data_IF_744977281780
#
_entry.id   IF_744977281780
#
_cell.length_a   1.000
_cell.length_b   1.000
_cell.length_c   1.000
_cell.angle_alpha   90.00
_cell.angle_beta   90.00
_cell.angle_gamma   90.00
#
_symmetry.space_group_name_H-M   'P 1'
#
loop_
_entity.id
_entity.type
_entity.pdbx_description
1 polymer ?
#
# COMPACT_ATOMS: atom_id res chain seq x y z
N UNK A 1 -11.45 -17.39 -2.99
CA UNK A 1 -11.30 -16.90 -1.19
C UNK A 1 -10.94 -15.37 -1.61
N UNK A 2 -11.27 -15.12 -0.63
CA UNK A 2 -11.29 -13.48 -0.14
C UNK A 2 -11.32 -12.99 1.38
N UNK A 3 -11.42 -11.77 1.43
CA UNK A 3 -11.51 -11.45 2.61
C UNK A 3 -12.83 -10.99 2.90
N UNK A 4 -13.14 -11.82 4.15
CA UNK A 4 -14.85 -11.93 4.28
C UNK A 4 -14.95 -11.66 6.18
N UNK A 5 -15.38 -10.92 6.43
CA UNK A 5 -15.66 -10.72 8.06
C UNK A 5 -14.49 -10.42 9.08
N UNK A 6 -13.33 -10.02 8.53
CA UNK A 6 -12.35 -9.55 8.97
C UNK A 6 -11.01 -10.28 8.88
N UNK A 7 -11.35 -11.02 8.24
CA UNK A 7 -10.09 -12.24 8.08
C UNK A 7 -10.21 -12.46 6.45
N UNK A 8 -8.94 -13.22 6.11
CA UNK A 8 -8.99 -13.83 4.61
C UNK A 8 -9.54 -15.34 4.78
N UNK A 9 -10.70 -15.63 4.31
CA UNK A 9 -11.00 -16.60 3.98
C UNK A 9 -11.88 -17.21 2.46
N UNK A 10 -12.14 -18.75 2.46
CA UNK A 10 -12.32 -19.29 1.63
C UNK A 10 -14.27 -19.24 1.50
N UNK A 11 -14.44 -19.04 0.43
CA UNK A 11 -15.92 -19.08 0.12
C UNK A 11 -17.25 -19.71 1.04
N UNK A 12 -16.73 -21.50 1.19
CA UNK A 12 -17.30 -22.17 1.96
C UNK A 12 -17.47 -21.56 3.73
N UNK A 13 -16.34 -20.91 4.59
CA UNK A 13 -16.56 -20.35 5.12
C UNK A 13 -17.26 -18.83 5.52
N UNK A 14 -16.83 -18.40 4.83
CA UNK A 14 -17.74 -16.94 4.93
C UNK A 14 -19.54 -17.34 4.71
N UNK A 15 -20.07 -18.61 3.56
CA UNK A 15 -21.04 -18.74 3.19
C UNK A 15 -21.63 -19.46 5.25
N UNK A 16 -20.82 -20.20 5.56
CA UNK A 16 -20.97 -21.30 6.64
C UNK A 16 -21.47 -20.02 8.11
N UNK A 17 -20.68 -19.29 8.58
CA UNK A 17 -20.67 -17.80 8.89
C UNK A 17 -21.42 -16.69 9.24
N UNK A 18 -21.66 -16.48 7.76
CA UNK A 18 -23.01 -15.74 7.85
C UNK A 18 -24.30 -16.04 7.93
N UNK A 19 -24.46 -17.89 8.22
CA UNK A 19 -25.84 -18.47 7.84
C UNK A 19 -25.91 -18.65 9.42
N UNK A 20 -24.62 -19.04 10.18
CA UNK A 20 -24.65 -19.67 11.46
C UNK A 20 -25.10 -18.04 12.40
N UNK A 21 -24.56 -16.73 12.01
CA UNK A 21 -24.93 -15.48 12.66
C UNK A 21 -26.77 -15.15 12.37
N UNK A 22 -26.50 -14.72 10.83
CA UNK A 22 -28.02 -14.83 10.56
C UNK A 22 -29.06 -15.40 11.27
N UNK A 23 -29.10 -17.22 11.42
CA UNK A 23 -29.93 -17.58 11.75
C UNK A 23 -29.92 -17.98 13.45
N UNK A 24 -29.06 -17.25 13.84
CA UNK A 24 -28.95 -17.23 15.13
C UNK A 24 -28.32 -19.10 15.85
N UNK A 25 -27.40 -19.42 14.68
CA UNK A 25 -27.62 -21.12 14.84
C UNK A 25 -26.80 -21.16 16.38
N UNK A 26 -27.12 -22.15 17.22
CA UNK A 26 -26.05 -22.71 18.20
C UNK A 26 -25.65 -24.06 18.38
N UNK A 27 -24.50 -24.47 18.09
CA UNK A 27 -24.22 -25.74 18.08
C UNK A 27 -23.82 -26.01 19.07
N UNK A 28 -24.17 -27.68 19.17
CA UNK A 28 -23.86 -28.54 20.37
C UNK A 28 -22.11 -28.71 20.58
N UNK A 29 -22.04 -28.62 22.07
CA UNK A 29 -20.71 -28.46 22.30
C UNK A 29 -19.57 -29.53 22.12
N UNK A 30 -18.78 -29.55 21.32
CA UNK A 30 -17.84 -31.20 20.78
C UNK A 30 -16.87 -30.77 21.58
N UNK A 31 -16.21 -32.35 22.52
CA UNK A 31 -15.26 -32.29 23.41
C UNK A 31 -13.85 -32.72 22.54
N UNK A 32 -13.98 -33.56 21.52
CA UNK A 32 -13.06 -33.68 20.86
C UNK A 32 -12.31 -32.41 19.86
N UNK A 33 -12.36 -31.24 19.79
CA UNK A 33 -11.59 -30.56 19.56
C UNK A 33 -10.72 -30.40 17.99
N UNK A 34 -12.24 -31.07 17.08
CA UNK A 34 -11.64 -31.53 15.52
C UNK A 34 -10.96 -30.37 15.14
N UNK A 35 -10.20 -31.04 14.52
CA UNK A 35 -9.31 -30.83 13.78
C UNK A 35 -9.57 -30.32 12.51
N UNK A 36 -10.23 -29.17 12.08
CA UNK A 36 -11.32 -28.75 10.56
C UNK A 36 -9.79 -28.35 9.72
N UNK A 37 -9.72 -29.09 8.56
CA UNK A 37 -9.47 -28.43 7.30
C UNK A 37 -10.43 -28.73 6.20
N UNK A 38 -9.53 -28.55 4.75
CA UNK A 38 -11.11 -28.14 3.82
C UNK A 38 -11.15 -29.54 3.42
N UNK A 39 -11.18 -30.88 3.55
CA UNK A 39 -11.72 -31.85 3.01
C UNK A 39 -12.71 -32.20 4.29
N UNK A 40 -12.40 -31.73 5.81
CA UNK A 40 -13.38 -32.85 6.78
C UNK A 40 -14.13 -31.36 7.17
N UNK A 41 -14.08 -30.04 7.19
CA UNK A 41 -14.41 -29.03 7.63
C UNK A 41 -16.32 -29.12 7.64
N UNK A 42 -16.70 -29.74 7.19
CA UNK A 42 -18.20 -30.16 6.97
C UNK A 42 -18.52 -31.28 8.23
N UNK A 43 -17.60 -32.01 9.20
CA UNK A 43 -17.84 -32.94 10.05
C UNK A 43 -18.40 -32.74 11.31
N UNK A 44 -17.88 -31.34 12.07
CA UNK A 44 -18.30 -30.90 13.14
C UNK A 44 -18.60 -29.02 12.85
N UNK A 45 -19.64 -28.80 13.12
CA UNK A 45 -20.42 -27.71 12.83
C UNK A 45 -19.64 -26.64 14.38
N UNK A 46 -19.66 -27.16 15.27
CA UNK A 46 -18.79 -26.72 16.34
C UNK A 46 -17.71 -26.36 16.24
N UNK A 47 -16.89 -26.82 15.70
CA UNK A 47 -15.29 -26.79 15.71
C UNK A 47 -15.25 -26.10 14.59
N UNK A 48 -15.53 -26.12 13.78
CA UNK A 48 -16.09 -25.26 12.42
C UNK A 48 -16.16 -23.53 12.88
N UNK A 49 -17.17 -23.43 13.42
CA UNK A 49 -18.00 -21.96 14.21
C UNK A 49 -16.86 -21.58 14.77
N UNK A 50 -15.91 -22.31 16.24
CA UNK A 50 -14.88 -22.20 16.75
C UNK A 50 -14.06 -21.69 16.54
N UNK A 51 -13.42 -21.81 15.15
CA UNK A 51 -12.20 -21.70 14.64
C UNK A 51 -12.62 -20.78 13.61
N UNK A 52 -13.48 -20.38 13.09
CA UNK A 52 -14.02 -19.44 12.53
C UNK A 52 -13.84 -18.09 13.71
N UNK A 53 -14.38 -18.06 14.42
CA UNK A 53 -14.32 -17.17 15.67
C UNK A 53 -12.91 -16.43 15.51
N UNK A 54 -11.93 -17.96 16.54
CA UNK A 54 -10.95 -18.14 16.85
C UNK A 54 -9.93 -17.19 15.86
N UNK A 55 -9.62 -17.54 14.72
CA UNK A 55 -9.03 -16.48 13.56
C UNK A 55 -9.58 -15.21 13.18
N UNK A 56 -10.51 -14.64 14.07
CA UNK A 56 -10.92 -13.51 14.29
C UNK A 56 -12.15 -12.85 13.37
N UNK A 57 -12.99 -13.76 12.82
CA UNK A 57 -14.02 -13.67 12.08
C UNK A 57 -15.43 -13.29 13.11
N UNK A 58 -15.79 -11.91 12.78
CA UNK A 58 -16.41 -11.53 13.14
C UNK A 58 -17.98 -10.62 12.50
N UNK A 59 -18.96 -10.55 13.42
CA UNK A 59 -20.65 -9.83 12.62
C UNK A 59 -19.62 -8.50 12.39
N UNK A 60 -19.25 -8.04 13.44
CA UNK A 60 -19.17 -6.24 13.20
C UNK A 60 -17.92 -5.82 12.22
N UNK A 61 -17.63 -6.88 11.85
CA UNK A 61 -16.30 -6.50 11.27
C UNK A 61 -16.65 -6.65 9.60
N UNK A 62 -18.01 -6.67 9.22
CA UNK A 62 -18.46 -6.54 7.47
C UNK A 62 -18.12 -5.06 7.30
N UNK A 63 -17.02 -5.29 6.09
CA UNK A 63 -16.63 -3.87 5.15
C UNK A 63 -18.46 -3.42 4.70
N UNK A 64 -19.30 -2.69 4.91
CA UNK A 64 -20.36 -1.84 4.48
C UNK A 64 -19.10 -1.49 3.45
N UNK A 65 -19.43 -1.45 2.29
CA UNK A 65 -18.52 -1.19 0.90
C UNK A 65 -18.68 0.76 0.64
N UNK A 66 -19.04 1.18 -0.28
CA UNK A 66 -18.58 2.60 -0.21
C UNK A 66 -20.33 3.43 0.38
N UNK A 67 -20.30 3.48 1.77
CA UNK A 67 -20.87 4.15 2.54
C UNK A 67 -21.07 5.77 2.63
N UNK A 68 -21.72 6.39 2.39
CA UNK A 68 -21.74 7.81 2.24
C UNK A 68 -21.52 8.29 3.31
N UNK A 69 -20.58 9.58 4.06
CA UNK A 69 -20.61 10.03 5.08
C UNK A 69 -21.60 10.43 6.05
N UNK A 70 -22.57 10.78 5.91
CA UNK A 70 -23.77 11.21 6.63
C UNK A 70 -24.02 10.10 7.35
N UNK A 71 -24.08 9.01 6.58
CA UNK A 71 -24.73 7.62 7.90
C UNK A 71 -23.30 6.67 8.43
N UNK A 72 -21.95 6.84 8.19
CA UNK A 72 -21.06 7.03 9.05
C UNK A 72 -21.03 8.03 10.78
N UNK A 73 -22.03 9.14 10.42
CA UNK A 73 -22.01 9.69 11.31
C UNK A 73 -23.11 9.36 12.18
N UNK A 74 -24.28 8.74 12.04
CA UNK A 74 -25.27 8.60 12.71
C UNK A 74 -24.83 7.45 13.77
N UNK A 75 -23.80 6.46 12.81
CA UNK A 75 -23.38 5.31 13.37
C UNK A 75 -22.09 5.12 15.03
N UNK A 76 -21.56 6.52 14.88
CA UNK A 76 -20.86 6.75 16.14
C UNK A 76 -21.76 7.73 17.36
N UNK A 77 -23.24 7.48 16.94
CA UNK A 77 -23.84 8.19 17.89
C UNK A 77 -24.42 7.48 18.92
N UNK A 78 -24.52 5.69 18.61
CA UNK A 78 -24.87 4.70 19.43
C UNK A 78 -24.17 3.89 20.18
N UNK A 79 -22.75 4.42 20.23
CA UNK A 79 -21.58 3.83 20.97
C UNK A 79 -21.35 4.53 22.28
N UNK A 80 -21.99 4.44 23.55
CA UNK A 80 -21.14 5.44 24.37
C UNK A 80 -21.18 3.90 25.77
N UNK A 81 -19.67 4.39 26.55
CA UNK A 81 -19.57 4.38 27.96
C UNK A 81 -18.39 3.44 28.04
N UNK A 82 -17.82 2.00 27.30
CA UNK A 82 -17.02 1.27 28.10
C UNK A 82 -15.74 1.17 27.04
N UNK A 83 -15.98 1.62 25.49
CA UNK A 83 -14.25 1.27 24.63
C UNK A 83 -13.55 2.81 24.81
N UNK A 84 -13.86 3.84 25.30
CA UNK A 84 -13.52 5.23 25.12
C UNK A 84 -12.21 5.26 25.28
N UNK A 85 -11.14 4.81 26.17
CA UNK A 85 -10.12 5.01 26.57
C UNK A 85 -9.01 4.18 25.78
N UNK A 86 -9.21 2.67 25.23
CA UNK A 86 -8.74 1.96 24.47
C UNK A 86 -8.88 2.22 23.10
N UNK A 87 -10.11 2.76 22.12
CA UNK A 87 -10.04 3.17 21.01
C UNK A 87 -9.53 4.86 20.38
N UNK A 88 -9.58 5.57 21.72
CA UNK A 88 -8.86 7.15 21.70
C UNK A 88 -7.27 6.64 22.04
N UNK A 89 -7.01 5.93 22.46
CA UNK A 89 -5.28 5.30 22.64
C UNK A 89 -4.91 5.09 21.35
N UNK A 90 -5.70 3.79 21.14
CA UNK A 90 -5.41 3.28 19.72
C UNK A 90 -5.71 3.99 18.07
N UNK A 91 -6.63 4.79 18.37
CA UNK A 91 -6.89 6.59 17.35
C UNK A 91 -5.48 7.19 17.42
N UNK A 92 -4.95 7.74 18.70
CA UNK A 92 -3.97 8.56 18.73
C UNK A 92 -2.89 7.70 18.05
N UNK A 93 -2.55 6.50 18.47
CA UNK A 93 -1.26 5.84 17.71
C UNK A 93 -1.37 5.86 16.41
N UNK A 94 -2.22 5.60 16.06
CA UNK A 94 -2.41 5.31 14.17
C UNK A 94 -2.32 6.68 13.79
N UNK A 95 -2.97 8.10 14.29
CA UNK A 95 -2.56 9.62 14.34
C UNK A 95 -1.40 9.66 14.26
N UNK A 96 -0.69 9.23 14.86
CA UNK A 96 0.95 9.98 15.20
C UNK A 96 1.46 8.67 13.83
N UNK A 97 1.77 7.79 13.53
CA UNK A 97 2.11 6.60 12.89
C UNK A 97 2.01 7.38 11.56
N UNK A 98 0.80 7.90 11.00
CA UNK A 98 0.15 8.63 10.24
C UNK A 98 1.29 10.07 10.19
N UNK A 99 1.29 10.43 10.73
CA UNK A 99 2.34 11.53 10.61
C UNK A 99 3.57 11.19 10.54
N UNK A 100 4.35 10.45 11.10
CA UNK A 100 5.52 9.93 10.68
C UNK A 100 5.82 9.55 9.66
N UNK A 101 5.26 8.61 8.94
CA UNK A 101 4.86 7.98 7.51
C UNK A 101 4.56 9.42 6.67
N UNK A 102 3.94 9.85 6.70
CA UNK A 102 3.85 11.16 6.12
C UNK A 102 4.88 12.59 5.61
N UNK A 103 5.55 12.59 6.93
CA UNK A 103 6.91 13.37 7.42
C UNK A 103 8.15 12.58 6.71
N UNK A 104 8.07 11.35 6.87
CA UNK A 104 9.31 10.60 6.04
C UNK A 104 8.84 10.75 4.57
N UNK A 105 7.99 10.49 3.89
CA UNK A 105 7.22 10.84 2.64
C UNK A 105 8.03 12.33 2.38
N UNK A 106 7.29 13.25 2.37
CA UNK A 106 7.87 14.83 2.38
C UNK A 106 9.47 14.80 2.24
N UNK A 107 10.26 14.17 3.27
CA UNK A 107 11.79 14.38 3.62
C UNK A 107 12.23 13.23 2.60
N UNK A 108 11.89 12.61 1.90
CA UNK A 108 12.77 11.46 1.13
C UNK A 108 12.04 11.21 -0.46
N UNK A 109 11.43 12.01 -0.56
CA UNK A 109 10.63 12.29 -1.77
C UNK A 109 10.16 13.88 -2.34
N UNK A 110 11.63 14.54 -2.89
CA UNK A 110 11.75 15.48 -3.28
C UNK A 110 10.51 16.11 -4.48
N UNK A 111 10.05 15.22 -5.50
CA UNK A 111 8.78 15.56 -6.33
C UNK A 111 7.94 14.75 -5.20
N UNK A 112 6.21 15.45 -4.97
CA UNK A 112 5.43 14.83 -4.66
C UNK A 112 4.33 15.43 -4.87
N UNK A 113 3.33 14.74 -4.84
CA UNK A 113 2.27 14.90 -5.59
C UNK A 113 1.35 16.41 -5.56
N UNK A 114 1.80 17.17 -4.59
CA UNK A 114 1.32 18.38 -4.56
C UNK A 114 2.15 19.07 -4.98
N UNK A 115 3.75 18.94 -5.25
CA UNK A 115 4.69 19.77 -6.31
C UNK A 115 4.33 19.54 -7.74
N UNK A 116 4.18 18.06 -8.15
CA UNK A 116 3.56 17.84 -9.51
C UNK A 116 1.90 18.81 -9.86
N UNK A 117 1.36 18.75 -8.71
CA UNK A 117 0.17 19.50 -9.36
C UNK A 117 0.83 20.69 -8.92
N UNK A 118 1.44 21.48 -8.88
CA UNK A 118 1.88 22.80 -9.18
C UNK A 118 2.15 23.23 -10.58
N UNK A 119 2.83 22.71 -11.14
CA UNK A 119 3.44 21.87 -12.32
C UNK A 119 2.54 22.07 -13.35
N UNK A 120 1.65 21.13 -13.32
CA UNK A 120 0.58 20.14 -14.21
C UNK A 120 -0.59 21.29 -14.05
N UNK A 121 -1.35 22.26 -12.99
CA UNK A 121 -1.82 23.41 -13.30
C UNK A 121 -1.91 24.49 -13.76
N UNK A 122 -0.40 24.42 -14.21
CA UNK A 122 0.59 25.86 -14.93
C UNK A 122 0.30 27.20 -13.15
N UNK A 123 0.16 26.65 -12.25
CA UNK A 123 0.54 27.93 -11.46
C UNK A 123 2.00 27.75 -10.57
N UNK A 124 2.72 27.38 -11.46
CA UNK A 124 4.39 27.35 -11.20
C UNK A 124 4.67 28.99 -11.88
N UNK A 125 5.93 29.86 -11.52
CA UNK A 125 6.37 30.88 -12.35
C UNK A 125 7.37 30.27 -13.24
N UNK A 126 7.64 28.69 -13.47
CA UNK A 126 8.64 28.61 -14.10
C UNK A 126 8.06 27.18 -14.73
N UNK A 127 7.11 27.49 -16.07
CA UNK A 127 6.74 26.30 -16.73
C UNK A 127 7.65 25.16 -17.20
N UNK A 128 7.48 23.98 -16.97
CA UNK A 128 8.56 22.61 -17.73
C UNK A 128 8.39 22.94 -19.24
N UNK A 129 9.73 22.66 -19.26
CA UNK A 129 10.46 22.51 -20.68
C UNK A 129 9.18 21.06 -21.83
N UNK A 130 8.78 21.40 -22.60
CA UNK A 130 7.65 20.66 -23.16
C UNK A 130 8.22 19.76 -24.34
N UNK A 131 8.14 18.64 -24.69
CA UNK A 131 8.81 17.65 -25.18
C UNK A 131 7.70 16.77 -25.63
N UNK A 132 7.62 17.00 -27.14
CA UNK A 132 6.35 16.86 -28.04
C UNK A 132 7.03 16.58 -29.53
N UNK A 133 8.01 16.98 -30.15
CA UNK A 133 8.08 16.36 -30.93
C UNK A 133 9.64 16.31 -31.23
N UNK A 134 10.63 15.13 -32.47
CA UNK A 134 12.30 15.18 -32.35
C UNK A 134 12.99 16.19 -31.77
N UNK A 135 12.88 17.37 -32.67
CA UNK A 135 13.68 18.34 -32.50
C UNK A 135 13.51 18.63 -30.52
N UNK A 136 12.64 19.11 -29.89
CA UNK A 136 11.77 19.43 -29.02
C UNK A 136 13.03 18.37 -27.84
N UNK A 137 12.84 17.03 -28.30
CA UNK A 137 13.53 15.63 -27.44
C UNK A 137 14.52 15.77 -27.50
N UNK A 138 15.77 16.17 -28.57
CA UNK A 138 17.10 16.63 -28.67
C UNK A 138 17.50 18.07 -28.04
N UNK A 139 16.93 18.55 -28.42
CA UNK A 139 16.93 19.56 -27.22
C UNK A 139 17.39 19.69 -25.70
N UNK A 140 15.98 18.47 -25.27
CA UNK A 140 15.71 18.24 -23.87
C UNK A 140 17.00 17.38 -23.71
N UNK A 141 17.33 15.87 -24.28
CA UNK A 141 18.47 15.23 -24.10
C UNK A 141 19.76 15.93 -24.10
N UNK A 142 20.03 16.94 -24.65
CA UNK A 142 21.16 18.00 -24.55
C UNK A 142 21.57 18.51 -23.56
N UNK A 143 20.14 19.37 -22.94
CA UNK A 143 20.04 19.81 -21.80
C UNK A 143 20.54 18.97 -20.39
N UNK A 144 19.79 17.12 -20.54
CA UNK A 144 19.82 16.29 -19.10
C UNK A 144 21.10 15.81 -19.64
N UNK A 145 22.20 15.86 -20.33
CA UNK A 145 23.62 15.12 -20.99
C UNK A 145 24.09 16.24 -20.42
N UNK A 146 23.90 18.15 -20.72
CA UNK A 146 25.04 18.56 -19.92
C UNK A 146 25.00 18.66 -18.08
N UNK A 147 23.93 18.00 -17.81
CA UNK A 147 23.57 17.76 -16.25
C UNK A 147 23.98 16.70 -15.75
N UNK A 148 24.22 15.47 -16.82
CA UNK A 148 24.73 14.15 -16.30
C UNK A 148 26.18 14.20 -16.42
N UNK A 149 26.74 14.84 -16.99
CA UNK A 149 28.24 14.77 -17.94
C UNK A 149 29.06 15.81 -17.22
N UNK A 150 28.93 16.06 -16.06
CA UNK A 150 29.69 16.77 -14.90
C UNK A 150 30.27 15.84 -14.27
N UNK A 151 30.04 14.77 -14.84
CA UNK A 151 30.50 13.43 -14.14
C UNK A 151 31.07 12.35 -15.17
N UNK A 152 30.99 12.11 -16.22
CA UNK A 152 31.33 10.78 -17.20
C UNK A 152 32.03 11.62 -18.13
N UNK A 153 32.94 10.40 -18.69
CA UNK A 153 34.22 10.95 -19.42
C UNK A 153 33.44 10.69 -21.00
N UNK A 154 34.32 11.82 -21.70
CA UNK A 154 33.55 12.03 -23.14
C UNK A 154 33.67 11.03 -24.19
N UNK A 155 34.07 9.81 -23.56
CA UNK A 155 34.01 8.68 -24.28
C UNK A 155 32.66 7.84 -25.19
N UNK A 156 31.79 7.93 -23.91
CA UNK A 156 30.25 7.22 -23.66
C UNK A 156 29.59 8.00 -24.33
N UNK A 157 29.85 9.38 -24.63
CA UNK A 157 29.33 10.58 -25.45
C UNK A 157 28.22 10.11 -27.11
N UNK A 158 29.84 9.44 -27.50
CA UNK A 158 29.83 9.03 -28.82
C UNK A 158 28.89 8.33 -29.15
N UNK A 159 28.94 6.88 -28.32
CA UNK A 159 28.24 5.31 -28.88
C UNK A 159 27.09 6.26 -28.14
N UNK A 160 26.59 6.62 -27.19
CA UNK A 160 25.31 6.70 -26.65
C UNK A 160 24.27 8.04 -28.05
N UNK A 161 24.77 8.64 -28.83
CA UNK A 161 24.14 9.66 -30.07
C UNK A 161 23.98 8.47 -31.11
N UNK A 162 24.76 7.47 -31.19
CA UNK A 162 24.36 6.21 -32.49
C UNK A 162 23.60 5.43 -32.27
N UNK A 163 22.84 5.44 -30.80
CA UNK A 163 21.81 5.09 -30.71
C UNK A 163 20.88 5.30 -30.70
N UNK A 164 19.41 4.25 -31.53
CA UNK A 164 18.47 4.72 -32.02
C UNK A 164 17.71 5.19 -30.83
N UNK A 165 16.78 6.59 -30.66
CA UNK A 165 16.07 7.58 -30.09
C UNK A 165 15.49 7.15 -29.03
N UNK A 166 14.62 5.15 -29.31
CA UNK A 166 13.91 4.64 -28.16
C UNK A 166 15.31 4.04 -27.04
N UNK A 167 16.46 3.90 -27.68
CA UNK A 167 16.99 3.04 -26.66
C UNK A 167 17.77 4.52 -25.91
N UNK A 168 17.83 4.78 -26.34
CA UNK A 168 18.61 6.59 -25.44
C UNK A 168 17.12 6.94 -24.46
N UNK A 169 16.17 7.19 -24.80
CA UNK A 169 15.06 6.95 -23.84
C UNK A 169 14.98 6.35 -22.63
N UNK A 170 14.95 5.32 -23.04
CA UNK A 170 14.96 4.07 -22.37
C UNK A 170 16.45 3.91 -21.17
N UNK A 171 17.20 4.68 -21.70
CA UNK A 171 18.61 4.45 -20.64
C UNK A 171 18.62 5.78 -19.92
N UNK A 172 17.86 6.99 -20.21
CA UNK A 172 17.63 7.93 -19.45
C UNK A 172 16.53 7.36 -18.18
N UNK A 173 15.33 6.71 -18.54
CA UNK A 173 14.48 6.64 -17.51
C UNK A 173 15.36 5.32 -16.71
N UNK A 174 16.04 4.37 -17.36
CA UNK A 174 16.85 3.69 -16.16
C UNK A 174 17.80 4.31 -15.41
N UNK A 175 18.28 5.63 -15.88
CA UNK A 175 18.76 6.16 -14.68
C UNK A 175 18.08 7.07 -14.09
N UNK A 176 16.83 7.51 -13.89
CA UNK A 176 16.25 8.11 -13.17
C UNK A 176 15.27 6.99 -12.65
N UNK A 177 15.02 5.92 -12.81
CA UNK A 177 14.57 4.89 -12.00
C UNK A 177 15.58 4.29 -10.90
N UNK A 178 16.91 4.25 -11.26
CA UNK A 178 17.90 4.13 -10.08
C UNK A 178 18.13 5.14 -8.87
N UNK A 179 17.67 6.63 -9.23
CA UNK A 179 17.54 7.73 -8.43
C UNK A 179 16.36 6.88 -7.34
N UNK A 180 14.92 7.04 -8.14
CA UNK A 180 13.68 6.99 -7.38
C UNK A 180 13.56 5.48 -6.39
N UNK A 181 14.69 4.87 -6.84
CA UNK A 181 15.04 3.11 -6.09
C UNK A 181 15.73 3.61 -4.78
N UNK A 182 16.56 4.41 -5.12
CA UNK A 182 17.25 4.82 -3.41
C UNK A 182 16.36 5.66 -2.44
N UNK A 183 15.49 6.53 -2.99
CA UNK A 183 14.62 7.49 -2.48
C UNK A 183 13.85 6.72 -1.72
N UNK A 184 12.82 5.76 -2.51
CA UNK A 184 11.95 4.67 -1.84
C UNK A 184 12.58 3.70 -0.67
N UNK A 185 13.79 3.31 -1.23
CA UNK A 185 14.78 2.62 0.19
C UNK A 185 14.88 3.54 1.15
N UNK A 186 15.62 4.51 0.91
CA UNK A 186 15.54 6.03 2.30
C UNK A 186 14.42 5.61 2.65
N UNK A 187 12.97 6.03 1.92
CA UNK A 187 12.00 5.99 2.80
C UNK A 187 11.20 4.76 3.83
N UNK A 188 11.65 3.84 3.20
CA UNK A 188 11.62 2.54 3.67
C UNK A 188 12.26 2.18 4.63
N UNK A 189 13.22 2.44 5.22
CA UNK A 189 14.42 2.57 6.80
C UNK A 189 13.18 3.52 7.40
N UNK A 190 12.91 4.40 7.05
CA UNK A 190 12.45 5.48 7.86
C UNK A 190 10.81 4.77 8.32
N UNK A 191 10.15 3.84 7.27
CA UNK A 191 9.07 3.46 7.95
C UNK A 191 9.08 2.47 9.65
N UNK A 192 8.62 3.03 10.77
CA UNK A 192 8.73 2.50 11.98
C UNK A 192 8.31 1.00 11.95
N UNK A 193 9.15 0.04 12.46
CA UNK A 193 9.24 -1.17 12.51
C UNK A 193 10.15 -2.15 11.02
N UNK A 194 10.29 -1.08 9.99
CA UNK A 194 11.08 -1.91 8.64
C UNK A 194 12.58 -2.32 9.03
N UNK A 195 12.96 -1.25 10.27
CA UNK A 195 14.69 -1.47 10.01
C UNK A 195 14.97 -2.89 10.91
N UNK A 196 14.06 -3.08 12.37
CA UNK A 196 13.77 -4.17 12.89
C UNK A 196 13.64 -5.29 12.02
N UNK A 197 13.33 -5.81 11.18
CA UNK A 197 12.87 -6.94 10.33
C UNK A 197 14.32 -7.53 10.01
N UNK A 198 14.33 -8.56 9.59
CA UNK A 198 15.67 -9.81 8.81
C UNK A 198 15.71 -8.52 7.86
N UNK A 199 17.39 -8.83 7.67
CA UNK A 199 18.18 -8.57 6.22
C UNK A 199 16.99 -9.10 5.40
N UNK A 200 17.18 -9.77 5.12
CA UNK A 200 16.64 -10.73 3.58
C UNK A 200 15.15 -10.44 3.26
N UNK A 201 14.51 -10.13 4.62
CA UNK A 201 13.33 -9.97 4.19
C UNK A 201 12.69 -7.90 4.12
N UNK A 202 13.62 -7.55 4.44
CA UNK A 202 14.04 -5.76 3.64
C UNK A 202 14.32 -5.74 2.56
N UNK A 203 15.16 -6.70 2.16
CA UNK A 203 15.43 -7.02 0.70
C UNK A 203 14.28 -7.43 -0.26
N UNK A 204 13.65 -8.17 -0.16
CA UNK A 204 12.70 -8.92 -0.46
C UNK A 204 11.59 -8.17 -0.80
N UNK A 205 11.09 -7.19 0.63
CA UNK A 205 10.10 -6.19 0.33
C UNK A 205 10.24 -5.03 -0.33
N UNK A 206 12.11 -4.83 -0.66
CA UNK A 206 12.15 -3.92 -1.60
C UNK A 206 11.78 -3.91 -2.90
N UNK A 207 12.24 -5.29 -3.38
CA UNK A 207 12.13 -5.98 -4.59
C UNK A 207 10.86 -6.13 -5.18
N UNK A 208 9.63 -6.32 -4.07
CA UNK A 208 8.50 -7.07 -4.79
C UNK A 208 7.29 -6.06 -4.05
#
# INVERSE_FOLDING_TARGET
SGFHYGVHACEGCKGFFRRTIRLKLEYGKCERNCKIQKKNRNKCQYCRFRKCLAVGMSHNAIRFGRIPQSEKQRLKAGQDVTGKEQHESQQLDTKSLARQMHEAYLRHFHMNKAKARVFLTGKTSTPPFVIHDMDTLQHAERKLLTQLLGNVASGDVCTLREREVEARIFLFCQYASVATVTELTEFAKAVPGFATLDLNDQVTLLKY
#
